data_IF_085874800087
#
_entry.id   IF_085874800087
#
_cell.length_a   1.000
_cell.length_b   1.000
_cell.length_c   1.000
_cell.angle_alpha   90.00
_cell.angle_beta   90.00
_cell.angle_gamma   90.00
#
_symmetry.space_group_name_H-M   'P 1'
#
loop_
_entity.id
_entity.type
_entity.pdbx_description
1 polymer ?
#
# COMPACT_ATOMS: atom_id res chain seq x y z
N UNK A 1 -4.99 -92.91 57.36
CA UNK A 1 -5.85 -92.40 55.74
C UNK A 1 -5.80 -91.13 55.35
N UNK A 2 -4.49 -91.37 54.06
CA UNK A 2 -4.72 -89.99 53.37
C UNK A 2 -5.55 -90.08 52.41
N UNK A 3 -6.20 -89.19 52.09
CA UNK A 3 -7.08 -88.89 51.02
C UNK A 3 -6.10 -88.07 49.83
N UNK A 4 -6.08 -88.89 49.12
CA UNK A 4 -5.56 -88.18 47.79
C UNK A 4 -6.43 -87.16 46.78
N UNK A 5 -5.83 -86.53 47.38
CA UNK A 5 -6.82 -85.08 46.54
C UNK A 5 -6.65 -85.59 44.88
N UNK A 6 -7.81 -85.40 44.27
CA UNK A 6 -7.53 -85.51 42.81
C UNK A 6 -7.06 -84.22 42.43
N UNK A 7 -6.21 -84.20 42.11
CA UNK A 7 -5.45 -83.26 41.35
C UNK A 7 -5.41 -82.68 39.52
N UNK A 8 -5.99 -84.36 38.93
CA UNK A 8 -6.50 -84.94 37.64
C UNK A 8 -7.69 -83.95 37.71
N UNK A 9 -8.64 -83.64 38.30
CA UNK A 9 -10.20 -83.07 38.04
C UNK A 9 -9.83 -81.93 38.06
N UNK A 10 -8.92 -81.06 38.84
CA UNK A 10 -8.65 -79.38 38.65
C UNK A 10 -7.93 -79.03 37.33
N UNK A 11 -6.99 -79.97 36.67
CA UNK A 11 -6.71 -79.43 35.31
C UNK A 11 -7.30 -80.29 34.68
N UNK A 12 -8.40 -81.36 34.22
CA UNK A 12 -9.15 -80.72 33.18
C UNK A 12 -9.90 -80.06 33.13
N UNK A 13 -10.83 -79.44 34.45
CA UNK A 13 -11.89 -78.02 34.31
C UNK A 13 -11.31 -77.06 33.72
N UNK A 14 -9.65 -76.47 34.13
CA UNK A 14 -9.56 -75.70 33.45
C UNK A 14 -8.68 -75.85 31.84
N UNK A 15 -8.24 -77.01 31.11
CA UNK A 15 -8.46 -76.79 30.27
C UNK A 15 -9.62 -76.44 29.66
N UNK A 16 -10.71 -77.38 30.09
CA UNK A 16 -12.00 -77.37 29.46
C UNK A 16 -12.46 -75.41 29.43
N UNK A 17 -12.60 -75.12 30.11
CA UNK A 17 -12.54 -73.15 30.51
C UNK A 17 -11.36 -72.74 29.60
N UNK A 18 -10.53 -73.39 29.22
CA UNK A 18 -9.55 -72.80 28.34
C UNK A 18 -9.92 -72.71 26.67
N UNK A 19 -10.42 -74.22 26.39
CA UNK A 19 -11.14 -74.11 25.25
C UNK A 19 -12.28 -73.81 24.57
N UNK A 20 -13.64 -73.67 25.87
CA UNK A 20 -14.22 -73.28 26.14
C UNK A 20 -14.47 -71.43 25.67
N UNK A 21 -13.21 -70.65 26.27
CA UNK A 21 -12.83 -69.06 26.02
C UNK A 21 -11.88 -68.89 24.83
N UNK A 22 -11.20 -69.93 24.16
CA UNK A 22 -11.08 -69.58 22.74
C UNK A 22 -11.74 -70.05 21.83
N UNK A 23 -12.78 -70.83 22.01
CA UNK A 23 -14.20 -70.90 21.33
C UNK A 23 -14.94 -69.65 21.10
N UNK A 24 -15.13 -69.34 21.89
CA UNK A 24 -15.90 -68.16 22.30
C UNK A 24 -15.27 -66.93 21.48
N UNK A 25 -13.83 -66.80 22.15
CA UNK A 25 -12.89 -65.70 20.99
C UNK A 25 -12.82 -66.00 19.87
N UNK A 26 -12.86 -66.93 18.98
CA UNK A 26 -13.01 -67.22 17.84
C UNK A 26 -13.73 -66.98 17.14
N UNK A 27 -15.18 -67.50 17.99
CA UNK A 27 -16.51 -66.80 17.30
C UNK A 27 -17.07 -65.61 16.89
N UNK A 28 -16.31 -64.77 18.00
CA UNK A 28 -16.52 -63.19 17.75
C UNK A 28 -15.20 -62.48 17.00
N UNK A 29 -14.32 -62.95 16.69
CA UNK A 29 -13.39 -62.85 15.59
C UNK A 29 -14.49 -62.98 14.63
N UNK A 30 -14.97 -64.07 13.90
CA UNK A 30 -15.87 -64.43 12.85
C UNK A 30 -16.92 -63.67 12.84
N UNK A 31 -17.72 -62.92 13.51
CA UNK A 31 -18.53 -62.31 13.75
C UNK A 31 -18.35 -60.94 13.59
N UNK A 32 -16.98 -60.47 13.93
CA UNK A 32 -16.02 -59.22 13.37
C UNK A 32 -15.59 -59.31 12.29
N UNK A 33 -15.00 -60.16 11.40
CA UNK A 33 -14.71 -60.11 9.82
C UNK A 33 -15.93 -60.37 9.59
N UNK A 34 -16.97 -60.73 9.80
CA UNK A 34 -18.46 -60.78 9.25
C UNK A 34 -19.46 -59.56 8.86
N UNK A 35 -19.28 -58.53 10.11
CA UNK A 35 -19.79 -57.43 9.76
C UNK A 35 -18.75 -56.54 9.66
N UNK A 36 -17.21 -56.65 9.27
CA UNK A 36 -16.51 -55.63 8.67
C UNK A 36 -16.42 -55.32 7.58
N UNK A 37 -17.47 -55.94 6.22
CA UNK A 37 -17.59 -55.72 5.04
C UNK A 37 -18.05 -53.91 5.23
N UNK A 38 -19.77 -54.41 5.70
CA UNK A 38 -20.72 -53.36 6.07
C UNK A 38 -20.01 -52.15 6.82
N UNK A 39 -19.54 -52.42 7.66
CA UNK A 39 -18.56 -51.23 8.54
C UNK A 39 -17.57 -50.59 7.66
N UNK A 40 -17.34 -50.97 6.31
CA UNK A 40 -16.35 -50.55 5.69
C UNK A 40 -17.06 -49.27 4.62
N UNK A 41 -17.93 -50.30 4.21
CA UNK A 41 -18.82 -49.61 3.64
C UNK A 41 -19.37 -48.28 3.66
N UNK A 42 -19.90 -48.40 5.05
CA UNK A 42 -20.36 -47.56 5.85
C UNK A 42 -19.55 -45.86 6.33
N UNK A 43 -18.40 -46.79 6.40
CA UNK A 43 -17.19 -45.31 6.76
C UNK A 43 -16.68 -44.89 4.92
N UNK A 44 -16.82 -45.50 4.31
CA UNK A 44 -16.25 -44.93 3.09
C UNK A 44 -17.89 -44.05 2.28
N UNK A 45 -18.49 -44.46 2.83
CA UNK A 45 -20.24 -43.34 2.58
C UNK A 45 -20.05 -42.14 2.67
N UNK A 46 -19.68 -41.83 4.49
CA UNK A 46 -19.86 -40.63 5.37
C UNK A 46 -18.23 -39.89 4.39
N UNK A 47 -17.29 -40.94 4.41
CA UNK A 47 -15.91 -40.08 3.83
C UNK A 47 -16.50 -39.69 2.14
N UNK A 48 -16.70 -40.20 1.52
CA UNK A 48 -16.83 -39.63 0.15
C UNK A 48 -17.83 -38.30 0.19
N UNK A 49 -19.24 -38.13 1.35
CA UNK A 49 -19.34 -36.77 1.50
C UNK A 49 -18.46 -35.85 1.95
N UNK A 50 -17.77 -36.28 3.08
CA UNK A 50 -16.34 -35.24 3.40
C UNK A 50 -15.34 -34.98 2.18
N UNK A 51 -15.32 -35.97 1.24
CA UNK A 51 -14.68 -35.50 -0.17
C UNK A 51 -15.46 -34.47 -0.91
N UNK A 52 -16.91 -34.95 -1.48
CA UNK A 52 -17.63 -33.45 -2.06
C UNK A 52 -17.76 -32.66 -1.52
N UNK A 53 -17.41 -32.30 -0.10
CA UNK A 53 -17.53 -31.40 0.45
C UNK A 53 -15.87 -30.22 0.18
N UNK A 54 -14.90 -31.19 0.63
CA UNK A 54 -13.74 -30.84 0.27
C UNK A 54 -13.51 -29.99 -0.91
N UNK A 55 -13.56 -31.32 -2.33
CA UNK A 55 -13.93 -31.00 -3.27
C UNK A 55 -14.58 -29.32 -4.14
N UNK A 56 -15.60 -28.90 -3.42
CA UNK A 56 -16.39 -27.61 -3.60
C UNK A 56 -15.40 -26.65 -3.09
N UNK A 57 -14.97 -27.34 -1.72
CA UNK A 57 -14.16 -25.73 -1.40
C UNK A 57 -12.66 -25.82 -1.94
N UNK A 58 -12.16 -26.70 -2.08
CA UNK A 58 -10.71 -26.53 -3.22
C UNK A 58 -11.15 -26.40 -4.78
N UNK A 59 -12.66 -26.48 -4.95
CA UNK A 59 -12.89 -25.86 -6.39
C UNK A 59 -13.06 -24.05 -6.46
N UNK A 60 -13.68 -23.84 -5.46
CA UNK A 60 -13.89 -22.54 -4.77
C UNK A 60 -12.65 -21.56 -4.48
N UNK A 61 -11.50 -22.24 -4.19
CA UNK A 61 -10.40 -21.60 -3.66
C UNK A 61 -9.78 -21.11 -4.86
N UNK A 62 -9.56 -22.40 -5.76
CA UNK A 62 -8.79 -22.08 -7.54
C UNK A 62 -9.70 -21.07 -8.06
N UNK A 63 -11.09 -21.40 -7.86
CA UNK A 63 -11.79 -19.48 -8.45
C UNK A 63 -11.30 -18.59 -8.16
N UNK A 64 -11.37 -18.48 -6.62
CA UNK A 64 -11.33 -17.60 -5.93
C UNK A 64 -9.43 -16.36 -6.28
N UNK A 65 -8.86 -17.69 -6.44
CA UNK A 65 -7.15 -17.64 -6.00
C UNK A 65 -7.03 -17.09 -8.16
N UNK A 66 -8.02 -17.37 -9.06
CA UNK A 66 -7.68 -16.99 -10.64
C UNK A 66 -8.40 -15.73 -10.56
N UNK A 67 -9.84 -15.31 -9.55
CA UNK A 67 -9.91 -14.17 -9.74
C UNK A 67 -9.49 -12.85 -9.21
N UNK A 68 -8.29 -13.45 -7.98
CA UNK A 68 -7.53 -12.52 -7.50
C UNK A 68 -6.09 -12.08 -8.34
N UNK A 69 -5.80 -13.51 -9.61
CA UNK A 69 -4.84 -12.93 -10.51
C UNK A 69 -5.68 -12.35 -11.59
N UNK A 70 -6.80 -12.07 -11.49
CA UNK A 70 -7.21 -11.85 -12.95
C UNK A 70 -7.50 -9.66 -12.46
N UNK A 71 -7.51 -9.47 -10.87
CA UNK A 71 -7.67 -8.14 -10.49
C UNK A 71 -6.41 -7.74 -10.54
N UNK A 72 -5.78 -8.40 -10.10
CA UNK A 72 -4.17 -7.90 -9.77
C UNK A 72 -3.47 -7.41 -11.26
N UNK A 73 -4.01 -8.25 -12.13
CA UNK A 73 -3.18 -8.27 -13.60
C UNK A 73 -3.58 -6.48 -14.14
N UNK A 74 -2.84 -5.47 -13.86
CA UNK A 74 -3.01 -4.57 -14.31
C UNK A 74 -2.47 -4.72 -16.24
N UNK A 75 -1.35 -5.44 -16.48
CA UNK A 75 -1.15 -5.24 -18.10
C UNK A 75 -2.60 -5.85 -18.73
N UNK A 76 -3.48 -6.44 -18.04
CA UNK A 76 -4.61 -6.72 -19.57
C UNK A 76 -5.69 -5.91 -19.21
N UNK A 77 -5.19 -4.70 -18.29
CA UNK A 77 -6.18 -3.31 -18.24
C UNK A 77 -5.99 -2.04 -19.54
N UNK A 78 -6.39 -2.34 -20.72
CA UNK A 78 -6.19 -0.91 -21.99
C UNK A 78 -6.16 0.62 -20.75
N UNK A 79 -6.85 0.69 -20.11
CA UNK A 79 -6.81 1.78 -19.10
C UNK A 79 -5.05 2.15 -18.68
N UNK A 80 -4.38 1.11 -18.35
CA UNK A 80 -2.90 1.33 -17.96
C UNK A 80 -2.03 1.53 -18.91
N UNK A 81 -2.36 0.64 -20.16
CA UNK A 81 -1.64 0.99 -21.50
C UNK A 81 -1.82 2.45 -22.03
N UNK A 82 -3.24 3.05 -21.24
CA UNK A 82 -3.79 4.53 -22.08
C UNK A 82 -2.93 5.53 -21.46
N UNK A 83 -2.63 5.39 -20.33
CA UNK A 83 -1.74 6.15 -19.00
C UNK A 83 -0.53 6.60 -20.10
N UNK A 84 0.17 5.50 -20.56
CA UNK A 84 1.63 5.61 -20.94
C UNK A 84 1.59 6.48 -22.56
N UNK A 85 0.30 5.99 -23.26
CA UNK A 85 0.01 6.62 -24.69
C UNK A 85 -0.77 8.29 -24.16
N UNK A 86 -0.79 8.31 -23.12
CA UNK A 86 -1.39 10.00 -23.44
C UNK A 86 -0.27 10.63 -22.81
N UNK A 87 0.60 10.18 -22.00
CA UNK A 87 2.00 10.89 -21.55
C UNK A 87 2.85 10.80 -22.67
N UNK A 88 3.13 9.85 -23.59
CA UNK A 88 4.08 10.12 -24.84
C UNK A 88 3.25 11.52 -25.70
N UNK A 89 1.62 11.02 -25.93
CA UNK A 89 1.35 12.27 -27.02
C UNK A 89 1.20 13.21 -26.42
N UNK A 90 1.41 13.42 -24.86
CA UNK A 90 1.10 15.16 -23.98
C UNK A 90 2.45 15.69 -24.77
N UNK A 91 3.92 14.80 -24.22
CA UNK A 91 5.43 15.30 -24.77
C UNK A 91 5.43 15.33 -26.17
N UNK A 92 4.84 14.48 -26.95
CA UNK A 92 5.13 14.63 -28.00
C UNK A 92 4.71 16.11 -28.99
N UNK A 93 3.34 16.44 -28.16
CA UNK A 93 2.41 17.68 -28.50
C UNK A 93 3.41 19.15 -28.45
N UNK A 94 4.44 19.14 -27.09
CA UNK A 94 4.66 20.03 -26.99
C UNK A 94 5.54 20.83 -28.38
N UNK A 95 5.64 22.27 -28.41
CA UNK A 95 5.79 22.91 -29.66
C UNK A 95 6.87 23.78 -29.29
N UNK A 96 7.83 23.66 -29.40
CA UNK A 96 8.64 24.75 -29.42
C UNK A 96 8.60 26.20 -29.97
N UNK A 97 8.03 25.82 -31.37
CA UNK A 97 7.20 26.91 -32.20
C UNK A 97 6.37 27.51 -31.98
N UNK A 98 5.28 27.16 -31.48
CA UNK A 98 4.57 27.99 -30.84
C UNK A 98 4.60 28.73 -29.62
N UNK A 99 5.47 28.13 -28.27
CA UNK A 99 6.22 28.91 -27.39
C UNK A 99 6.92 29.60 -28.11
N UNK A 100 7.77 30.12 -28.70
CA UNK A 100 8.50 31.05 -28.86
C UNK A 100 7.77 32.43 -29.64
N UNK A 101 6.50 32.07 -30.50
CA UNK A 101 5.77 32.91 -30.96
C UNK A 101 4.85 33.77 -30.23
N UNK A 102 4.33 32.55 -29.04
CA UNK A 102 3.78 33.24 -27.97
C UNK A 102 4.31 34.28 -27.38
N UNK A 103 5.76 34.04 -26.78
CA UNK A 103 6.49 34.72 -25.86
C UNK A 103 6.75 36.34 -27.17
N UNK A 104 7.17 35.83 -28.34
CA UNK A 104 7.38 37.20 -29.05
C UNK A 104 6.04 38.17 -29.50
N UNK A 105 4.97 37.46 -29.62
CA UNK A 105 3.74 38.38 -29.59
C UNK A 105 3.35 39.04 -28.02
N UNK A 106 3.43 38.35 -26.52
CA UNK A 106 3.11 39.03 -26.00
C UNK A 106 4.31 39.62 -25.06
N UNK A 107 5.44 39.77 -25.11
CA UNK A 107 6.67 40.17 -24.39
C UNK A 107 8.17 40.35 -25.55
N UNK A 108 7.80 40.42 -26.85
CA UNK A 108 8.82 40.63 -28.00
C UNK A 108 8.18 41.32 -29.04
N UNK A 109 8.40 41.64 -30.16
CA UNK A 109 8.55 42.56 -31.17
C UNK A 109 6.95 42.41 -31.71
N UNK A 110 6.61 41.48 -31.53
CA UNK A 110 4.83 41.68 -31.97
C UNK A 110 4.00 41.73 -30.64
N UNK A 111 4.26 42.48 -29.88
CA UNK A 111 3.39 43.66 -28.87
C UNK A 111 2.68 44.54 -29.84
N UNK A 112 2.00 45.06 -29.70
CA UNK A 112 1.07 46.28 -30.16
C UNK A 112 1.79 48.02 -29.90
N UNK A 113 2.62 48.38 -30.71
CA UNK A 113 3.33 49.53 -30.32
C UNK A 113 2.42 50.96 -30.84
N UNK A 114 2.22 51.62 -30.05
CA UNK A 114 1.92 53.49 -31.03
C UNK A 114 2.79 53.95 -31.07
N UNK A 115 4.05 54.14 -32.27
CA UNK A 115 4.43 55.03 -32.57
C UNK A 115 4.32 56.29 -32.69
N UNK A 116 4.96 56.88 -31.83
CA UNK A 116 4.46 58.91 -31.82
C UNK A 116 4.40 59.41 -33.19
N UNK A 117 2.98 60.22 -33.26
CA UNK A 117 2.86 60.38 -34.53
C UNK A 117 2.40 62.30 -33.85
N UNK A 118 2.31 62.66 -35.18
CA UNK A 118 1.95 64.17 -34.61
C UNK A 118 0.66 64.03 -34.07
N UNK A 119 -0.37 64.70 -33.36
CA UNK A 119 -1.10 64.77 -32.21
C UNK A 119 -1.60 66.54 -33.01
N UNK A 120 -2.74 66.57 -33.50
CA UNK A 120 -3.13 67.86 -33.61
C UNK A 120 -3.37 68.80 -31.83
N UNK A 121 -3.29 70.22 -31.18
CA UNK A 121 -2.86 70.86 -30.47
C UNK A 121 -4.71 70.66 -29.91
N UNK A 122 -4.82 70.08 -28.72
CA UNK A 122 -6.21 70.02 -28.29
C UNK A 122 -6.27 70.71 -26.42
N UNK A 123 -6.48 71.96 -26.53
CA UNK A 123 -6.06 72.40 -25.24
C UNK A 123 -6.92 71.46 -24.45
N UNK A 124 -8.02 71.07 -24.07
CA UNK A 124 -8.61 69.79 -23.38
C UNK A 124 -7.83 68.88 -22.90
N UNK A 125 -6.68 68.16 -23.45
CA UNK A 125 -6.13 67.26 -22.96
C UNK A 125 -4.84 67.80 -22.88
N UNK A 126 -4.09 68.86 -22.23
CA UNK A 126 -3.07 69.36 -21.52
C UNK A 126 -3.10 69.17 -20.35
N UNK A 127 -3.86 68.65 -19.69
CA UNK A 127 -4.21 68.26 -18.25
C UNK A 127 -3.42 67.07 -17.61
N UNK A 128 -3.51 66.09 -19.37
CA UNK A 128 -3.36 63.87 -18.15
C UNK A 128 -1.87 64.22 -18.89
N UNK A 129 -0.90 65.16 -19.11
CA UNK A 129 1.13 65.05 -18.36
C UNK A 129 0.85 65.82 -17.38
N UNK A 130 0.05 65.54 -16.02
CA UNK A 130 0.71 66.16 -14.89
C UNK A 130 2.07 66.07 -14.88
N UNK A 131 2.66 67.16 -14.67
CA UNK A 131 3.82 67.34 -14.09
C UNK A 131 4.23 66.24 -12.82
N UNK A 132 4.20 65.33 -12.85
CA UNK A 132 5.17 64.18 -11.56
C UNK A 132 5.60 65.06 -10.79
N UNK A 133 5.34 65.76 -9.47
CA UNK A 133 5.12 66.61 -8.14
C UNK A 133 6.62 65.42 -8.05
N UNK A 134 8.30 66.58 -7.56
CA UNK A 134 8.92 65.80 -7.37
C UNK A 134 8.88 65.13 -5.84
N UNK A 135 8.83 63.96 -5.62
CA UNK A 135 9.06 63.81 -4.51
C UNK A 135 10.17 63.67 -4.41
N UNK A 136 10.72 64.70 -3.25
CA UNK A 136 11.92 65.02 -2.65
C UNK A 136 12.67 63.49 -1.69
N UNK A 137 13.70 63.06 -2.77
CA UNK A 137 14.55 61.86 -1.92
C UNK A 137 15.67 62.63 -2.77
N UNK A 138 16.90 62.66 -1.25
CA UNK A 138 18.48 62.75 -1.40
C UNK A 138 18.99 62.32 -2.48
N UNK A 139 19.81 64.06 -3.05
CA UNK A 139 21.27 63.40 -3.58
C UNK A 139 21.83 62.23 -3.73
N UNK A 140 22.24 62.32 -5.57
CA UNK A 140 23.31 62.27 -6.01
C UNK A 140 23.31 62.49 -7.47
N UNK A 141 24.23 63.56 -7.88
CA UNK A 141 24.02 64.25 -9.22
C UNK A 141 24.20 63.32 -10.12
N UNK A 142 23.32 63.43 -11.20
CA UNK A 142 23.58 63.65 -13.04
C UNK A 142 23.12 64.60 -13.45
N UNK A 143 23.81 65.41 -14.40
CA UNK A 143 24.22 66.39 -15.13
C UNK A 143 24.00 65.96 -16.57
N UNK A 144 22.76 66.40 -17.27
CA UNK A 144 23.10 66.41 -18.52
C UNK A 144 24.03 66.74 -19.27
N UNK A 145 24.58 66.26 -19.99
CA UNK A 145 26.08 66.40 -20.93
C UNK A 145 25.30 66.54 -22.38
N UNK A 146 25.12 67.92 -22.28
CA UNK A 146 24.99 68.75 -24.31
C UNK A 146 26.28 67.65 -25.20
N UNK A 147 25.89 66.96 -26.20
CA UNK A 147 26.44 66.65 -27.29
C UNK A 147 27.24 68.16 -28.16
N UNK A 148 28.40 68.13 -27.69
CA UNK A 148 29.28 69.06 -28.58
C UNK A 148 30.27 68.38 -29.43
N UNK A 149 30.34 68.41 -30.80
CA UNK A 149 30.71 67.59 -32.02
C UNK A 149 32.32 68.49 -31.82
N UNK A 150 33.65 67.61 -31.62
CA UNK A 150 35.01 67.74 -31.75
C UNK A 150 35.74 67.03 -31.74
N UNK A 151 36.23 66.78 -32.81
CA UNK A 151 37.45 66.19 -33.55
C UNK A 151 38.45 65.96 -32.80
N UNK A 152 39.26 64.41 -32.50
CA UNK A 152 40.71 64.20 -32.63
C UNK A 152 41.99 64.09 -31.02
N UNK A 153 41.69 63.11 -30.58
CA UNK A 153 43.47 61.95 -30.84
C UNK A 153 43.58 61.05 -29.95
N UNK A 154 43.78 59.94 -30.00
CA UNK A 154 44.89 59.47 -29.08
C UNK A 154 44.38 58.10 -28.50
N UNK A 155 44.82 56.99 -28.18
CA UNK A 155 44.63 55.66 -28.02
C UNK A 155 45.42 55.46 -26.52
N UNK A 156 45.81 54.04 -26.17
CA UNK A 156 44.52 52.89 -25.60
C UNK A 156 45.68 52.55 -24.33
N UNK A 157 44.32 52.32 -23.29
CA UNK A 157 44.83 51.20 -22.27
C UNK A 157 43.57 49.82 -22.27
N UNK A 158 44.30 48.92 -22.13
CA UNK A 158 43.90 47.47 -21.93
C UNK A 158 43.30 46.89 -20.59
N UNK A 159 42.20 46.73 -21.00
CA UNK A 159 41.83 45.35 -19.33
C UNK A 159 40.49 44.66 -20.18
N UNK A 160 40.79 43.59 -20.49
CA UNK A 160 40.81 42.43 -20.56
C UNK A 160 39.37 42.06 -18.99
N UNK A 161 38.12 41.31 -19.59
CA UNK A 161 37.63 39.93 -19.63
C UNK A 161 36.68 39.51 -20.53
N UNK A 162 37.21 38.36 -20.87
CA UNK A 162 35.83 37.20 -21.71
C UNK A 162 34.80 36.27 -20.46
N UNK A 163 33.96 36.45 -20.78
CA UNK A 163 33.41 35.26 -21.11
C UNK A 163 33.26 33.67 -19.93
N UNK A 164 32.22 33.21 -19.94
CA UNK A 164 31.68 31.78 -19.94
C UNK A 164 32.51 30.61 -18.95
N UNK A 165 30.97 30.28 -18.20
CA UNK A 165 31.49 28.78 -18.21
C UNK A 165 30.93 27.93 -17.08
N UNK A 166 30.07 26.55 -17.23
CA UNK A 166 29.60 25.92 -15.93
C UNK A 166 30.65 25.21 -15.57
N UNK A 167 30.66 24.74 -14.53
CA UNK A 167 30.68 23.34 -13.43
C UNK A 167 29.51 22.72 -12.13
N UNK A 168 29.08 21.95 -12.39
CA UNK A 168 28.38 20.91 -11.57
C UNK A 168 29.11 20.66 -9.95
N UNK A 169 28.59 20.23 -8.92
CA UNK A 169 29.29 19.46 -8.01
C UNK A 169 28.11 19.20 -7.04
N UNK A 170 27.87 18.14 -6.99
CA UNK A 170 27.27 16.76 -6.02
C UNK A 170 27.62 17.04 -4.60
N UNK A 171 25.76 16.30 -4.33
CA UNK A 171 25.80 16.77 -2.51
C UNK A 171 25.22 15.09 -2.80
N UNK A 172 26.03 14.20 -2.17
CA UNK A 172 25.02 12.25 -1.71
C UNK A 172 25.10 12.40 0.06
N UNK A 173 24.09 11.62 -0.06
CA UNK A 173 23.38 11.04 1.39
C UNK A 173 22.91 12.00 2.37
N UNK A 174 21.11 11.64 3.11
CA UNK A 174 21.09 10.86 3.66
C UNK A 174 19.93 10.45 3.66
N UNK A 175 19.73 8.61 3.53
CA UNK A 175 18.68 8.62 3.92
C UNK A 175 18.38 7.55 5.16
N UNK A 176 18.29 8.57 6.57
CA UNK A 176 18.55 7.90 7.57
C UNK A 176 16.59 7.35 8.20
N UNK A 177 16.58 6.08 7.80
CA UNK A 177 15.48 5.51 8.92
C UNK A 177 15.44 6.04 10.34
N UNK A 178 13.89 6.28 11.02
CA UNK A 178 14.01 6.31 12.62
C UNK A 178 13.05 6.01 12.70
N UNK A 179 12.62 4.77 13.03
CA UNK A 179 11.11 4.32 13.70
C UNK A 179 11.33 4.84 14.87
N UNK A 180 10.87 5.82 15.47
CA UNK A 180 10.38 5.97 17.12
C UNK A 180 9.29 6.60 17.75
N UNK A 181 8.46 5.75 18.02
CA UNK A 181 7.29 5.70 18.71
C UNK A 181 7.27 6.83 19.88
N UNK A 182 6.86 7.83 19.80
CA UNK A 182 6.79 8.60 21.04
C UNK A 182 5.34 9.43 20.78
N UNK A 183 4.68 8.86 22.12
CA UNK A 183 3.08 8.98 22.55
C UNK A 183 3.43 10.89 23.34
N UNK A 184 2.88 11.94 22.57
CA UNK A 184 2.65 12.99 23.80
C UNK A 184 1.30 13.47 23.33
N UNK A 185 0.59 13.72 24.86
CA UNK A 185 -0.95 14.62 24.16
C UNK A 185 -0.84 16.14 23.87
N UNK A 186 -1.88 16.38 22.45
CA UNK A 186 -2.38 17.92 22.33
C UNK A 186 -3.84 17.74 21.90
N UNK A 187 -4.65 17.80 22.53
CA UNK A 187 -5.66 18.47 22.04
C UNK A 187 -5.95 19.69 21.55
N UNK A 188 -6.15 19.81 20.30
CA UNK A 188 -7.11 20.93 19.37
C UNK A 188 -7.42 20.72 18.18
N UNK A 189 -8.63 20.67 17.96
CA UNK A 189 -9.39 20.78 17.14
C UNK A 189 -9.29 20.28 15.56
N UNK A 190 -9.80 19.39 14.87
CA UNK A 190 -10.65 19.73 13.75
C UNK A 190 -10.03 19.51 11.98
N UNK A 191 -9.97 18.39 11.69
CA UNK A 191 -10.03 17.38 10.78
C UNK A 191 -10.25 15.90 11.13
N UNK A 192 -11.45 15.41 11.08
CA UNK A 192 -12.35 14.48 10.85
C UNK A 192 -11.56 13.60 9.59
N UNK A 193 -10.38 12.97 9.68
CA UNK A 193 -10.06 11.40 8.65
C UNK A 193 -11.27 10.85 8.62
N UNK A 194 -12.10 11.00 7.35
CA UNK A 194 -13.16 9.89 7.31
C UNK A 194 -12.65 8.82 6.89
N UNK A 195 -11.35 8.03 6.91
CA UNK A 195 -11.41 6.23 6.76
C UNK A 195 -10.61 5.93 8.00
N UNK A 196 -10.84 7.16 9.42
CA UNK A 196 -10.16 6.39 10.54
C UNK A 196 -11.42 5.88 11.55
N UNK A 197 -12.89 6.12 11.05
CA UNK A 197 -13.70 5.48 11.59
C UNK A 197 -14.53 3.95 11.00
N UNK A 198 -13.76 3.33 10.42
CA UNK A 198 -13.72 2.20 10.50
C UNK A 198 -12.09 0.84 11.53
N UNK A 199 -12.07 1.63 12.24
CA UNK A 199 -10.87 0.42 13.00
C UNK A 199 -12.48 -0.67 13.42
N UNK A 200 -12.02 -1.35 12.73
CA UNK A 200 -12.28 -2.89 13.12
C UNK A 200 -12.97 -2.82 14.27
N UNK A 201 -14.60 -3.13 14.39
CA UNK A 201 -15.51 -3.61 15.69
C UNK A 201 -14.65 -4.68 15.82
N UNK A 202 -14.21 -4.78 17.17
CA UNK A 202 -13.35 -5.38 17.71
C UNK A 202 -14.51 -6.63 18.22
N UNK A 203 -14.65 -8.01 17.45
CA UNK A 203 -15.28 -8.72 17.36
C UNK A 203 -14.61 -10.04 18.63
N UNK A 204 -15.81 -9.57 19.81
CA UNK A 204 -15.70 -10.43 20.90
C UNK A 204 -16.14 -11.55 20.95
N UNK A 205 -15.43 -12.96 21.23
CA UNK A 205 -16.11 -14.23 21.19
C UNK A 205 -15.84 -14.66 22.76
N UNK A 206 -16.91 -15.93 23.32
CA UNK A 206 -17.70 -16.12 24.25
C UNK A 206 -16.35 -17.71 24.52
N UNK A 207 -15.59 -17.86 25.47
CA UNK A 207 -15.21 -18.93 25.80
C UNK A 207 -16.67 -19.78 26.02
N UNK A 208 -16.86 -21.31 25.24
CA UNK A 208 -17.84 -22.18 25.12
C UNK A 208 -17.29 -23.42 26.78
N UNK A 209 -15.99 -23.56 27.40
CA UNK A 209 -15.05 -24.30 27.93
C UNK A 209 -13.99 -23.65 28.70
N UNK A 210 -13.74 -24.06 30.06
CA UNK A 210 -12.19 -23.52 30.08
C UNK A 210 -11.19 -24.46 29.77
N UNK A 211 -10.38 -23.45 29.42
CA UNK A 211 -9.14 -23.65 28.95
C UNK A 211 -8.12 -23.21 29.67
N UNK A 212 -6.89 -23.96 30.08
CA UNK A 212 -5.75 -23.77 30.64
C UNK A 212 -4.65 -23.78 29.50
N UNK A 213 -3.93 -22.75 29.43
CA UNK A 213 -2.49 -22.56 28.77
C UNK A 213 -1.38 -23.43 29.07
N UNK A 214 -0.80 -24.18 28.57
CA UNK A 214 0.18 -24.89 29.05
C UNK A 214 1.19 -24.63 28.49
N UNK A 215 2.24 -23.53 27.45
CA UNK A 215 2.41 -22.84 27.05
C UNK A 215 2.58 -21.77 27.54
N UNK A 216 3.96 -20.80 27.51
CA UNK A 216 3.98 -19.36 28.22
C UNK A 216 3.10 -18.41 26.85
N UNK A 217 3.00 -18.75 25.82
CA UNK A 217 2.49 -17.90 25.02
C UNK A 217 0.91 -18.38 24.83
N UNK A 218 0.69 -19.37 25.27
CA UNK A 218 -0.81 -19.93 25.32
C UNK A 218 -1.77 -19.19 26.22
N UNK A 219 -3.28 -18.67 25.86
CA UNK A 219 -3.84 -18.25 26.35
C UNK A 219 -4.73 -18.84 27.44
N UNK A 220 -5.04 -18.56 28.75
CA UNK A 220 -6.09 -19.45 29.74
C UNK A 220 -6.93 -18.50 29.71
N UNK A 221 -8.54 -19.51 29.77
CA UNK A 221 -9.65 -18.40 29.73
C UNK A 221 -10.73 -19.89 30.50
N UNK A 222 -11.56 -18.81 30.75
CA UNK A 222 -12.75 -19.33 31.78
C UNK A 222 -14.04 -19.87 30.75
N UNK A 223 -15.19 -20.32 30.93
CA UNK A 223 -16.59 -20.42 30.68
C UNK A 223 -16.95 -19.40 30.88
N UNK A 224 -17.46 -18.88 29.77
CA UNK A 224 -18.45 -17.39 29.57
C UNK A 224 -17.67 -15.86 29.94
N UNK A 225 -16.32 -16.51 29.68
CA UNK A 225 -15.33 -15.18 29.21
C UNK A 225 -15.27 -14.77 28.08
N UNK A 226 -15.00 -13.33 27.96
CA UNK A 226 -15.16 -12.93 26.31
C UNK A 226 -13.73 -12.28 26.16
N UNK A 227 -13.39 -12.66 25.06
CA UNK A 227 -12.02 -12.24 24.52
C UNK A 227 -12.35 -12.15 22.73
N UNK A 228 -11.07 -11.01 22.96
CA UNK A 228 -10.84 -10.28 21.76
C UNK A 228 -10.53 -11.45 20.37
N UNK A 229 -11.70 -11.43 19.47
CA UNK A 229 -10.81 -12.36 17.85
C UNK A 229 -9.74 -12.18 17.32
N UNK A 230 -9.45 -11.16 17.38
CA UNK A 230 -8.17 -10.27 16.85
C UNK A 230 -6.77 -11.19 17.93
N UNK A 231 -6.88 -11.82 18.92
CA UNK A 231 -5.77 -12.55 19.81
C UNK A 231 -5.94 -13.52 19.05
N UNK A 232 -7.01 -14.50 19.01
CA UNK A 232 -6.86 -15.44 18.14
C UNK A 232 -6.47 -16.00 17.33
N UNK A 233 -6.90 -15.19 16.35
CA UNK A 233 -6.08 -14.84 15.03
C UNK A 233 -4.88 -15.34 14.86
N UNK A 234 -4.45 -14.13 15.37
CA UNK A 234 -2.59 -13.76 15.19
C UNK A 234 -2.12 -15.07 15.98
N UNK A 235 -2.48 -16.38 16.70
CA UNK A 235 -1.94 -17.28 17.34
C UNK A 235 -2.17 -18.65 16.64
N UNK A 236 -3.06 -19.19 15.40
CA UNK A 236 -3.07 -20.17 14.36
C UNK A 236 -2.29 -20.17 13.34
#
# INVERSE_FOLDING_TARGET
MSGAYDETLVSDETTDSFWEAKEKYLKVVDELSNCTPQYVENMELVFEQCQQFEEKRLAFFREVLLDIKRHINLTENQRYARVYSDLEQTITSASPQEDLRWFSNNHGPGMHMNWPQFEEYNPELSHAISKKEKLKKHHDGVTLTHVTTGRNQQSPQVENRSSVSSYEKTQVYSAEWSDEDQAAPAESNGDTNPFEEERCQEVRVRALYDYEGQEQDELSFRVGESIPASILVEKC
#
